data_IF_912518909736
#
_entry.id   IF_912518909736
#
_cell.length_a   1.000
_cell.length_b   1.000
_cell.length_c   1.000
_cell.angle_alpha   90.00
_cell.angle_beta   90.00
_cell.angle_gamma   90.00
#
_symmetry.space_group_name_H-M   'P 1'
#
loop_
_entity.id
_entity.type
_entity.pdbx_description
1 polymer ?
#
# COMPACT_ATOMS: atom_id res chain seq x y z
N UNK A 1 -19.96 10.56 -32.23
CA UNK A 1 -19.12 10.25 -31.79
C UNK A 1 -19.04 10.15 -30.52
N UNK A 2 -18.75 8.70 -29.88
CA UNK A 2 -18.78 8.67 -28.29
C UNK A 2 -17.35 8.50 -28.01
N UNK A 3 -17.34 9.28 -27.35
CA UNK A 3 -15.93 9.42 -26.27
C UNK A 3 -16.68 8.37 -24.79
N UNK A 4 -15.57 7.32 -25.15
CA UNK A 4 -15.09 6.78 -24.35
C UNK A 4 -14.76 7.46 -22.95
N UNK A 5 -15.58 7.82 -22.16
CA UNK A 5 -15.45 7.69 -20.79
C UNK A 5 -14.85 7.32 -20.02
N UNK A 6 -12.92 7.39 -20.39
CA UNK A 6 -12.44 6.15 -19.02
C UNK A 6 -12.51 7.12 -18.06
N UNK A 7 -13.51 6.61 -17.50
CA UNK A 7 -13.43 6.66 -16.16
C UNK A 7 -11.83 7.09 -15.31
N UNK A 8 -11.56 8.18 -14.68
CA UNK A 8 -10.17 7.63 -13.81
C UNK A 8 -9.76 6.94 -13.19
N UNK A 9 -9.56 5.63 -13.29
CA UNK A 9 -9.30 4.51 -13.27
C UNK A 9 -9.24 4.78 -11.35
N UNK A 10 -10.22 4.88 -10.99
CA UNK A 10 -10.66 5.28 -9.10
C UNK A 10 -9.44 4.48 -8.71
N UNK A 11 -8.67 5.05 -8.38
CA UNK A 11 -7.51 4.73 -7.34
C UNK A 11 -8.00 4.74 -6.39
N UNK A 12 -8.58 3.59 -5.44
CA UNK A 12 -8.99 3.17 -4.42
C UNK A 12 -7.95 3.31 -3.55
N UNK A 13 -8.32 4.25 -2.02
CA UNK A 13 -7.49 3.98 -1.04
C UNK A 13 -7.82 2.27 -0.66
N UNK A 14 -8.38 1.39 -1.03
CA UNK A 14 -8.87 0.03 -0.56
C UNK A 14 -8.84 -0.64 -1.70
N UNK A 15 -8.09 -2.04 -1.47
CA UNK A 15 -8.30 -2.94 -2.59
C UNK A 15 -8.39 -4.53 -1.94
N UNK A 16 -9.07 -5.43 -2.63
CA UNK A 16 -9.41 -6.69 -2.34
C UNK A 16 -9.22 -7.27 -3.40
N UNK A 17 -8.12 -8.64 -3.50
CA UNK A 17 -8.01 -9.10 -4.53
C UNK A 17 -8.34 -10.89 -3.49
N UNK A 18 -7.96 -11.77 -4.38
CA UNK A 18 -8.28 -13.10 -4.45
C UNK A 18 -6.85 -13.59 -5.03
N UNK A 19 -5.88 -13.03 -5.57
CA UNK A 19 -4.80 -13.16 -6.24
C UNK A 19 -3.65 -13.82 -5.18
N UNK A 20 -3.01 -14.36 -5.57
CA UNK A 20 -1.95 -14.88 -4.57
C UNK A 20 -0.93 -13.96 -4.97
N UNK A 21 -0.50 -13.28 -5.88
CA UNK A 21 0.36 -12.02 -6.16
C UNK A 21 0.28 -11.29 -7.26
N UNK A 22 0.61 -9.69 -6.99
CA UNK A 22 0.02 -9.12 -8.19
C UNK A 22 0.54 -7.62 -7.48
N UNK A 23 0.36 -6.69 -8.33
CA UNK A 23 0.97 -5.50 -7.67
C UNK A 23 -0.42 -4.22 -8.69
N UNK A 24 -0.21 -3.11 -7.51
CA UNK A 24 -2.13 -2.71 -7.41
C UNK A 24 -0.90 -1.15 -7.28
N UNK A 25 -1.86 0.51 -7.99
CA UNK A 25 -1.37 1.43 -7.51
C UNK A 25 -2.56 1.69 -6.59
N UNK A 26 -2.59 2.38 -5.10
CA UNK A 26 -3.41 2.99 -3.84
C UNK A 26 -3.02 4.32 -3.70
N UNK A 27 -3.94 4.49 -3.28
CA UNK A 27 -3.61 6.26 -2.97
C UNK A 27 -4.42 5.99 -1.51
N UNK A 28 -2.44 6.71 -0.45
CA UNK A 28 -2.66 6.33 0.83
C UNK A 28 -4.10 7.64 0.98
N UNK A 29 -4.46 7.42 2.12
CA UNK A 29 -5.21 7.90 2.74
C UNK A 29 -4.83 9.09 3.33
N UNK A 30 -5.14 10.16 4.00
CA UNK A 30 -4.81 11.82 4.55
C UNK A 30 -3.62 11.34 6.06
N UNK A 31 -4.61 9.57 6.53
CA UNK A 31 -3.78 9.40 7.98
C UNK A 31 -2.49 8.46 7.35
N UNK A 32 -2.38 8.63 6.79
CA UNK A 32 -0.98 7.50 6.25
C UNK A 32 -0.58 6.19 5.87
N UNK A 33 -2.24 5.95 6.12
CA UNK A 33 -2.80 4.18 5.99
C UNK A 33 -3.24 4.22 4.76
N UNK A 34 -3.60 2.65 4.39
CA UNK A 34 -4.18 2.03 3.37
C UNK A 34 -4.61 0.89 3.91
N UNK A 35 -5.76 0.50 3.14
CA UNK A 35 -6.33 -0.86 3.08
C UNK A 35 -6.42 -1.58 2.07
N UNK A 36 -5.73 -2.91 2.51
CA UNK A 36 -5.81 -4.37 2.00
C UNK A 36 -5.86 -5.48 2.14
N UNK A 37 -6.72 -5.91 1.96
CA UNK A 37 -7.50 -7.51 1.98
C UNK A 37 -8.25 -7.13 3.68
N UNK A 38 -9.10 -5.81 3.96
CA UNK A 38 -9.59 -5.77 4.84
C UNK A 38 -9.01 -5.61 5.87
N UNK A 39 -7.24 -5.34 6.08
CA UNK A 39 -6.82 -5.25 6.73
C UNK A 39 -5.72 -3.44 6.81
N UNK A 40 -6.27 -2.69 7.42
CA UNK A 40 -5.37 -1.64 7.66
C UNK A 40 -4.32 -1.50 8.41
N UNK A 41 -3.04 -1.31 6.76
CA UNK A 41 -1.45 -1.19 6.95
C UNK A 41 -1.18 0.43 7.51
N UNK A 42 -1.03 0.63 8.21
CA UNK A 42 0.07 1.90 8.75
C UNK A 42 1.27 1.84 7.87
N UNK A 43 1.03 2.83 7.08
CA UNK A 43 2.70 3.30 6.21
C UNK A 43 3.65 4.57 7.30
N UNK A 44 3.03 5.48 6.86
CA UNK A 44 3.87 6.70 7.06
C UNK A 44 2.60 8.25 6.61
N UNK A 45 2.56 9.14 7.77
CA UNK A 45 1.86 10.43 7.35
C UNK A 45 2.75 11.05 6.19
N UNK A 46 4.02 10.85 6.31
CA UNK A 46 4.64 11.48 4.87
C UNK A 46 4.29 11.26 3.49
N UNK A 47 3.72 9.77 3.61
CA UNK A 47 3.26 9.24 2.08
C UNK A 47 1.77 9.95 1.83
N UNK A 48 1.14 10.37 3.26
CA UNK A 48 -0.36 10.75 2.89
C UNK A 48 -0.60 11.63 1.19
N UNK A 49 -1.93 11.67 1.17
CA UNK A 49 -2.50 12.15 -0.32
C UNK A 49 -1.38 11.59 -1.05
N UNK A 50 -0.59 10.71 -1.27
CA UNK A 50 0.17 10.40 -2.79
C UNK A 50 -0.06 9.01 -2.97
N UNK A 51 0.36 8.62 -4.30
CA UNK A 51 0.15 7.47 -5.03
C UNK A 51 0.98 6.29 -4.90
N UNK A 52 0.99 5.49 -3.94
CA UNK A 52 1.89 4.26 -3.85
C UNK A 52 1.68 3.03 -4.82
N UNK A 53 2.19 2.12 -5.27
CA UNK A 53 2.28 0.86 -5.74
C UNK A 53 2.44 -0.32 -4.57
N UNK A 54 1.09 -1.27 -4.54
CA UNK A 54 1.29 -2.18 -3.40
C UNK A 54 1.85 -3.27 -4.58
N UNK A 55 3.14 -4.08 -4.21
CA UNK A 55 3.14 -5.15 -4.68
C UNK A 55 2.91 -6.51 -3.65
N UNK A 56 2.39 -7.60 -3.68
CA UNK A 56 1.67 -8.62 -2.57
C UNK A 56 2.09 -10.60 -3.37
N UNK A 57 2.96 -10.96 -2.49
CA UNK A 57 2.91 -12.03 -2.79
C UNK A 57 2.76 -12.90 -2.12
N UNK A 58 2.68 -14.32 -2.02
CA UNK A 58 2.14 -15.38 -1.24
C UNK A 58 3.52 -15.55 0.15
N UNK A 59 4.33 -14.52 -0.02
CA UNK A 59 5.41 -14.31 0.79
C UNK A 59 5.50 -13.19 1.73
N UNK A 60 5.22 -12.03 1.08
CA UNK A 60 4.98 -10.92 1.65
C UNK A 60 4.25 -9.87 0.93
N UNK A 61 3.92 -8.90 1.58
CA UNK A 61 3.47 -7.36 1.19
C UNK A 61 3.95 -6.24 0.90
N UNK A 62 4.36 -5.91 -0.32
CA UNK A 62 5.56 -5.00 -0.29
C UNK A 62 4.84 -3.84 -0.74
N UNK A 63 5.00 -1.96 -0.51
CA UNK A 63 4.57 -1.07 -0.60
C UNK A 63 6.05 -0.17 -1.33
N UNK A 64 5.50 0.17 -2.50
CA UNK A 64 6.68 0.70 -2.77
C UNK A 64 6.13 1.93 -3.30
N UNK A 65 6.80 3.34 -3.59
CA UNK A 65 6.69 4.62 -4.45
C UNK A 65 6.75 4.30 -6.14
N UNK A 66 5.88 5.67 -6.57
CA UNK A 66 6.03 5.47 -7.93
C UNK A 66 7.06 5.61 -8.40
N UNK A 67 8.08 6.15 -7.59
CA UNK A 67 9.87 6.34 -7.57
C UNK A 67 10.28 4.94 -8.15
N UNK A 68 9.94 4.13 -7.13
CA UNK A 68 10.64 3.13 -6.67
C UNK A 68 11.04 2.49 -5.58
N UNK A 69 10.76 3.61 -4.68
CA UNK A 69 11.29 3.57 -3.28
C UNK A 69 10.45 2.77 -2.80
N UNK A 70 11.07 1.69 -1.84
CA UNK A 70 10.43 0.31 -0.92
C UNK A 70 10.33 1.62 0.24
N UNK A 71 8.55 1.57 0.76
CA UNK A 71 7.84 2.32 1.79
C UNK A 71 8.37 1.46 3.12
N UNK A 72 7.54 0.64 3.05
CA UNK A 72 7.33 -0.40 3.86
C UNK A 72 7.21 -2.14 3.13
N UNK A 73 7.16 -3.27 4.08
CA UNK A 73 7.66 -4.79 3.53
C UNK A 73 6.52 -5.54 5.06
N UNK A 74 5.72 -5.71 4.54
CA UNK A 74 5.19 -6.60 5.58
C UNK A 74 5.38 -7.67 5.55
N UNK A 75 5.17 -8.74 6.61
CA UNK A 75 4.56 -10.17 6.42
C UNK A 75 3.45 -10.38 6.18
N UNK A 76 2.69 -11.27 5.71
CA UNK A 76 1.32 -11.98 5.90
C UNK A 76 0.39 -11.75 7.47
N UNK A 77 -0.11 -10.62 8.10
CA UNK A 77 -0.41 -10.55 8.83
C UNK A 77 -1.13 -11.95 9.62
N UNK A 78 -1.05 -11.97 11.03
CA UNK A 78 -2.25 -13.41 11.35
C UNK A 78 -3.27 -13.19 11.15
N UNK A 79 -4.03 -14.24 10.85
CA UNK A 79 -5.60 -14.09 10.48
C UNK A 79 -5.99 -13.90 11.68
N UNK A 80 -7.25 -12.62 11.85
CA UNK A 80 -7.82 -11.88 12.62
C UNK A 80 -7.49 -10.62 12.41
N UNK A 81 -6.17 -10.08 11.93
CA UNK A 81 -5.32 -8.79 12.46
C UNK A 81 -6.43 -8.05 11.18
N UNK A 82 -6.69 -6.73 11.90
CA UNK A 82 -7.72 -5.79 11.88
C UNK A 82 -6.33 -4.50 11.02
N UNK A 83 -5.41 -4.54 11.90
CA UNK A 83 -4.01 -3.34 11.44
C UNK A 83 -3.22 -3.70 11.96
N UNK A 84 -2.13 -3.25 10.84
CA UNK A 84 -0.89 -3.92 10.78
C UNK A 84 -0.26 -2.31 10.93
N UNK A 85 0.83 -1.99 11.95
CA UNK A 85 1.58 -0.87 11.98
C UNK A 85 3.01 -1.26 11.14
N UNK A 86 3.58 0.22 10.79
CA UNK A 86 4.64 0.31 10.45
C UNK A 86 5.86 -0.42 11.07
N UNK A 87 5.86 -0.79 12.20
CA UNK A 87 6.27 -1.28 13.87
C UNK A 87 6.38 -3.17 13.54
N UNK A 88 5.45 -3.56 12.75
CA UNK A 88 5.10 -4.88 12.57
C UNK A 88 6.02 -5.00 10.70
N UNK A 89 6.65 -3.84 10.13
CA UNK A 89 7.35 -4.27 9.11
C UNK A 89 8.33 -4.67 9.09
N UNK A 90 8.35 -6.03 8.21
CA UNK A 90 9.87 -6.74 8.26
C UNK A 90 11.26 -5.38 7.75
N UNK A 91 10.91 -4.98 6.67
CA UNK A 91 11.62 -3.72 5.96
C UNK A 91 10.66 -1.98 6.24
N UNK A 92 11.45 -1.29 6.30
CA UNK A 92 10.50 -0.01 6.44
C UNK A 92 11.47 1.06 6.56
N UNK A 93 12.00 1.79 5.22
CA UNK A 93 12.49 2.86 4.60
C UNK A 93 12.14 4.04 5.16
N UNK A 94 12.33 4.01 6.77
CA UNK A 94 12.44 5.49 7.58
C UNK A 94 13.78 6.12 7.89
N UNK A 95 14.66 5.54 6.46
CA UNK A 95 15.85 6.70 6.49
C UNK A 95 15.65 7.75 5.73
N UNK A 96 15.28 8.84 6.86
CA UNK A 96 15.95 9.97 7.04
C UNK A 96 17.23 9.81 7.04
N UNK A 97 17.76 10.27 5.92
CA UNK A 97 19.44 10.18 5.92
C UNK A 97 19.28 11.36 6.54
N UNK A 98 20.16 11.47 8.51
CA UNK A 98 20.35 12.09 9.24
C UNK A 98 21.78 12.56 8.98
N UNK A 99 21.60 13.95 8.01
CA UNK A 99 22.82 15.09 8.37
C UNK A 99 24.18 14.29 7.45
#
# INVERSE_FOLDING_TARGET
MVEVSASPARVSGSFNTTEPSGDRTLKVYSNGTIRFKDVVYSLTTRQAHRQVTITWDPEAIIFVTMEGEIIAEFGWPAPGTKHVGIKSARTSFQRAVKT
#
